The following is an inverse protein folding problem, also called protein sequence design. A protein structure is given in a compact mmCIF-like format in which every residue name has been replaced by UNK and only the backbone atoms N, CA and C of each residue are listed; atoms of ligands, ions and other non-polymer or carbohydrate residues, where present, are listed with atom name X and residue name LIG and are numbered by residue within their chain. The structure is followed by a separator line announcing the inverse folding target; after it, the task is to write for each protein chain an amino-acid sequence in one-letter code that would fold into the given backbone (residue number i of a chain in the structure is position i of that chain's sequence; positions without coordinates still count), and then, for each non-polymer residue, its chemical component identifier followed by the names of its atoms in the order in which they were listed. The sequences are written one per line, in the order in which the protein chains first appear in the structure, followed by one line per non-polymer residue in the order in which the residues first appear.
data_IF_132810119842
#
_entry.id   IF_132810119842
#
_cell.length_a   1.000
_cell.length_b   1.000
_cell.length_c   1.000
_cell.angle_alpha   90.00
_cell.angle_beta   90.00
_cell.angle_gamma   90.00
#
_symmetry.space_group_name_H-M   'P 1'
#
loop_
_entity.id
_entity.type
_entity.pdbx_description
1 polymer ?
#
# COMPACT_ATOMS: atom_id res chain seq x y z
N UNK A 1 -1.86 -28.07 2.77
CA UNK A 1 -1.01 -26.33 2.54
C UNK A 1 -2.08 -25.49 3.27
N UNK A 2 -1.79 -24.46 3.73
CA UNK A 2 -2.33 -23.12 4.03
C UNK A 2 -2.80 -22.23 2.35
N UNK A 3 -3.72 -21.39 2.75
CA UNK A 3 -4.42 -21.27 1.56
C UNK A 3 -3.23 -19.88 1.25
N UNK A 4 -3.48 -19.69 -0.21
CA UNK A 4 -2.71 -18.69 -0.24
C UNK A 4 -2.97 -17.26 0.06
N UNK A 5 -2.26 -16.50 0.54
CA UNK A 5 -2.50 -15.05 1.29
C UNK A 5 -2.09 -13.83 0.23
N UNK A 6 -3.03 -13.12 0.33
CA UNK A 6 -2.89 -11.72 -0.12
C UNK A 6 -2.08 -10.58 1.30
N UNK A 7 -1.12 -9.70 1.16
CA UNK A 7 -0.99 -9.14 2.41
C UNK A 7 -0.37 -7.94 1.12
N UNK A 8 -0.89 -6.34 2.29
CA UNK A 8 -0.16 -5.26 1.84
C UNK A 8 0.27 -4.48 2.78
N UNK A 9 1.34 -3.91 2.10
CA UNK A 9 2.27 -2.82 3.31
C UNK A 9 1.65 -1.37 2.56
N UNK A 10 1.33 -0.68 3.49
CA UNK A 10 0.56 0.91 3.37
C UNK A 10 1.66 2.03 4.85
N UNK A 11 0.85 2.84 4.70
CA UNK A 11 1.72 4.27 4.93
C UNK A 11 2.39 5.21 3.89
N UNK A 12 2.46 6.41 4.24
CA UNK A 12 3.26 7.56 3.99
C UNK A 12 4.20 7.39 3.13
N UNK A 13 4.75 8.18 1.94
CA UNK A 13 6.02 8.02 1.85
C UNK A 13 7.06 8.29 2.45
N UNK A 14 8.26 8.17 2.63
CA UNK A 14 9.25 8.39 3.62
C UNK A 14 9.24 6.86 4.95
N UNK A 15 8.14 6.70 5.13
CA UNK A 15 8.27 5.33 6.06
C UNK A 15 8.75 4.22 6.02
N UNK A 16 9.74 4.17 5.06
CA UNK A 16 10.42 2.57 5.28
C UNK A 16 10.08 1.58 4.75
N UNK A 17 8.79 2.05 4.51
CA UNK A 17 7.89 0.34 3.76
C UNK A 17 8.86 -0.64 2.52
N UNK A 18 9.49 -0.40 1.79
CA UNK A 18 10.39 -0.81 0.83
C UNK A 18 11.59 -1.59 1.27
N UNK A 19 12.07 -1.32 2.60
CA UNK A 19 13.69 -1.90 3.04
C UNK A 19 12.40 -3.29 3.82
N UNK A 20 11.36 -3.33 4.56
CA UNK A 20 11.08 -3.76 5.19
C UNK A 20 10.25 -4.75 4.58
N UNK A 21 9.38 -4.42 3.01
CA UNK A 21 9.10 -5.09 2.87
C UNK A 21 9.94 -6.35 1.78
N UNK A 22 11.14 -6.55 1.56
CA UNK A 22 12.54 -6.95 1.34
C UNK A 22 12.70 -7.92 2.34
N UNK A 23 12.92 -7.67 3.21
CA UNK A 23 13.04 -8.67 4.38
C UNK A 23 12.16 -9.18 4.95
N UNK A 24 10.40 -8.36 4.90
CA UNK A 24 9.22 -9.44 5.00
C UNK A 24 9.25 -10.69 3.78
N UNK A 25 9.42 -9.99 2.44
CA UNK A 25 9.06 -11.29 1.46
C UNK A 25 10.05 -12.78 1.88
N UNK A 26 11.94 -11.85 2.05
CA UNK A 26 12.97 -13.15 2.10
C UNK A 26 12.67 -14.04 3.32
N UNK A 27 12.09 -13.65 4.58
CA UNK A 27 11.78 -14.16 5.71
C UNK A 27 10.56 -15.77 5.37
N UNK A 28 9.62 -14.85 4.71
CA UNK A 28 8.47 -15.57 4.29
C UNK A 28 9.23 -17.20 3.08
N UNK A 29 10.10 -16.58 2.18
CA UNK A 29 10.64 -17.52 1.50
C UNK A 29 11.58 -18.65 2.09
N UNK A 30 12.39 -18.46 2.96
CA UNK A 30 13.12 -19.05 3.93
C UNK A 30 12.35 -19.90 4.76
N UNK A 31 10.74 -20.06 4.61
CA UNK A 31 9.81 -20.47 5.51
C UNK A 31 9.35 -21.78 4.26
N UNK A 32 9.60 -21.62 2.87
CA UNK A 32 9.79 -21.92 1.77
C UNK A 32 8.34 -21.94 1.29
N UNK A 33 8.00 -20.38 1.74
CA UNK A 33 6.23 -19.63 1.13
C UNK A 33 7.18 -19.44 -0.49
N UNK A 34 5.72 -20.18 -1.51
CA UNK A 34 5.89 -19.43 -2.67
C UNK A 34 5.25 -17.87 -2.99
N UNK A 35 5.78 -16.63 -3.42
CA UNK A 35 5.25 -15.22 -3.08
C UNK A 35 5.82 -14.73 -4.23
N UNK A 36 5.06 -13.46 -4.77
CA UNK A 36 5.16 -12.60 -5.53
C UNK A 36 5.05 -11.53 -4.89
N UNK A 37 6.06 -10.67 -5.09
CA UNK A 37 5.82 -9.18 -4.45
C UNK A 37 5.64 -8.17 -6.34
N UNK A 38 4.30 -7.36 -5.48
CA UNK A 38 4.30 -6.37 -6.42
C UNK A 38 4.27 -5.12 -6.29
N UNK A 39 3.08 -4.07 -6.73
CA UNK A 39 3.10 -2.42 -6.18
C UNK A 39 2.21 -2.31 -7.20
N UNK A 40 1.03 -1.08 -6.36
CA UNK A 40 0.19 0.05 -7.01
C UNK A 40 1.03 1.26 -6.91
N UNK A 41 0.51 2.14 -7.53
CA UNK A 41 0.13 2.22 -9.13
C UNK A 41 1.24 1.34 -10.03
N UNK A 42 0.65 -0.23 -10.69
CA UNK A 42 1.74 -0.41 -11.78
C UNK A 42 1.19 -1.69 -11.93
N UNK A 43 2.02 -3.01 -12.49
CA UNK A 43 2.56 -4.39 -11.77
C UNK A 43 2.16 -4.83 -13.18
N UNK A 44 1.41 -3.89 -14.57
CA UNK A 44 0.93 -4.57 -15.30
C UNK A 44 1.27 -3.65 -16.20
N UNK A 45 1.89 -3.98 -17.89
CA UNK A 45 2.05 -3.16 -18.85
C UNK A 45 1.34 -1.88 -19.03
N UNK A 46 0.13 -2.16 -18.81
CA UNK A 46 -0.69 -0.44 -18.35
C UNK A 46 -0.44 0.42 -17.82
N UNK A 47 -0.86 -0.46 -16.11
CA UNK A 47 -0.97 -0.25 -14.70
C UNK A 47 0.84 1.07 -14.84
N UNK A 48 1.50 0.54 -15.76
CA UNK A 48 3.45 1.34 -15.33
C UNK A 48 2.87 2.67 -16.08
N UNK A 49 1.94 2.66 -17.26
CA UNK A 49 1.97 4.17 -18.19
C UNK A 49 1.10 4.69 -17.43
N UNK A 50 -0.01 4.09 -16.64
CA UNK A 50 -0.90 4.94 -15.66
C UNK A 50 -0.15 5.25 -14.59
N UNK A 51 1.00 4.30 -14.34
CA UNK A 51 1.72 4.98 -13.53
C UNK A 51 2.83 6.09 -13.25
N UNK A 52 2.81 6.43 -14.54
CA UNK A 52 4.03 7.22 -15.28
C UNK A 52 2.68 8.20 -15.38
N UNK A 53 2.00 8.54 -15.48
CA UNK A 53 0.93 9.54 -16.22
C UNK A 53 0.34 10.50 -14.46
N UNK A 54 -0.14 9.20 -13.17
CA UNK A 54 0.08 9.49 -12.16
C UNK A 54 0.73 10.10 -11.24
N UNK A 55 2.26 9.87 -11.14
CA UNK A 55 3.17 10.58 -10.93
C UNK A 55 3.92 11.55 -11.75
N UNK A 56 2.94 12.07 -12.66
CA UNK A 56 4.44 12.89 -13.48
C UNK A 56 3.13 14.27 -13.94
N UNK A 57 1.79 13.88 -14.28
CA UNK A 57 0.83 14.56 -14.42
C UNK A 57 0.11 15.70 -13.56
N UNK A 58 -0.31 16.83 -13.48
CA UNK A 58 -1.11 17.20 -12.75
C UNK A 58 -2.76 16.98 -13.19
N UNK A 59 -3.40 16.74 -12.27
CA UNK A 59 -5.11 16.14 -12.47
C UNK A 59 -6.13 16.86 -11.80
N UNK A 60 -7.51 16.42 -12.05
CA UNK A 60 -8.06 16.31 -10.76
C UNK A 60 -8.35 15.41 -9.75
N UNK A 61 -8.54 15.90 -9.00
CA UNK A 61 -8.53 14.42 -7.86
C UNK A 61 -9.58 13.42 -8.32
N UNK A 62 -10.71 13.82 -8.84
CA UNK A 62 -11.58 12.44 -9.00
C UNK A 62 -10.86 11.67 -9.99
N UNK A 63 -10.26 12.25 -11.63
CA UNK A 63 -9.63 11.90 -12.23
C UNK A 63 -8.74 10.64 -11.55
N UNK A 64 -7.42 11.43 -10.76
CA UNK A 64 -6.79 10.78 -10.38
C UNK A 64 -7.26 9.36 -9.70
N UNK A 65 -8.28 9.36 -8.96
CA UNK A 65 -9.43 8.70 -8.34
C UNK A 65 -9.31 7.20 -9.22
N UNK A 66 -10.16 7.70 -10.53
CA UNK A 66 -10.43 6.94 -11.65
C UNK A 66 -9.10 6.44 -12.11
N UNK A 67 -7.85 6.96 -11.88
CA UNK A 67 -6.93 6.27 -13.37
C UNK A 67 -6.21 5.47 -12.15
N UNK A 68 -6.11 5.85 -10.61
CA UNK A 68 -5.56 4.57 -9.77
C UNK A 68 -6.71 3.29 -9.75
N UNK A 69 -7.94 3.43 -9.70
CA UNK A 69 -8.60 2.12 -9.47
C UNK A 69 -8.88 1.31 -10.97
N UNK A 70 -8.51 1.83 -12.16
CA UNK A 70 -8.43 1.44 -13.76
C UNK A 70 -7.07 0.56 -13.32
N UNK A 71 -6.17 1.05 -12.71
CA UNK A 71 -5.02 0.71 -12.95
C UNK A 71 -4.90 -1.03 -11.77
N UNK A 72 -5.49 -0.55 -11.02
CA UNK A 72 -5.73 -1.97 -10.05
C UNK A 72 -6.64 -2.51 -10.73
N UNK A 73 -7.94 -2.58 -11.45
CA UNK A 73 -8.42 -3.27 -11.97
C UNK A 73 -7.57 -4.45 -12.72
N UNK A 74 -6.89 -3.81 -13.70
CA UNK A 74 -5.82 -4.75 -14.59
C UNK A 74 -4.91 -5.41 -13.55
N UNK A 75 -4.54 -4.89 -12.66
CA UNK A 75 -3.34 -5.53 -11.53
C UNK A 75 -4.05 -6.92 -10.51
N UNK A 76 -5.36 -6.51 -10.48
CA UNK A 76 -6.17 -7.69 -9.72
C UNK A 76 -6.46 -8.83 -10.61
N UNK A 77 -6.52 -8.41 -11.96
CA UNK A 77 -7.28 -9.37 -12.83
C UNK A 77 -6.08 -10.75 -13.24
N UNK A 78 -5.14 -9.56 -13.78
CA UNK A 78 -4.44 -9.92 -14.63
C UNK A 78 -2.69 -10.21 -13.46
N UNK A 79 -2.49 -10.34 -12.48
CA UNK A 79 -2.05 -10.51 -11.56
C UNK A 79 -1.72 -11.05 -10.23
N UNK A 80 -2.75 -10.39 -9.72
CA UNK A 80 -3.38 -10.79 -7.95
C UNK A 80 -3.97 -12.19 -7.70
N UNK A 81 -4.84 -12.12 -8.64
CA UNK A 81 -6.03 -13.32 -8.68
C UNK A 81 -5.13 -14.83 -9.57
N UNK A 82 -4.36 -14.14 -10.26
CA UNK A 82 -4.07 -15.36 -10.78
C UNK A 82 -2.89 -15.79 -9.96
N UNK A 83 -2.41 -15.19 -9.36
CA UNK A 83 -1.00 -15.53 -8.18
C UNK A 83 -1.82 -16.42 -7.29
N UNK A 84 -2.95 -16.09 -6.50
CA UNK A 84 -3.71 -16.70 -5.30
C UNK A 84 -4.38 -17.83 -5.82
N UNK A 85 -5.10 -17.96 -6.79
CA UNK A 85 -5.40 -19.15 -7.37
C UNK A 85 -4.16 -20.38 -7.86
N UNK A 86 -3.32 -19.88 -7.93
CA UNK A 86 -2.30 -20.79 -8.17
C UNK A 86 -1.66 -21.03 -6.92
N UNK A 87 -2.11 -20.94 -5.79
CA UNK A 87 -1.77 -21.47 -4.61
C UNK A 87 -0.17 -20.72 -4.64
N UNK A 88 0.03 -19.59 -4.60
CA UNK A 88 1.51 -17.90 -4.49
C UNK A 88 0.71 -16.97 -3.47
N UNK A 89 1.06 -16.78 -2.71
CA UNK A 89 0.86 -15.84 -1.66
C UNK A 89 1.30 -14.34 -2.49
N UNK A 90 0.35 -13.33 -2.55
CA UNK A 90 0.88 -11.82 -3.22
C UNK A 90 1.30 -11.07 -1.83
N UNK A 91 2.27 -9.95 -1.99
CA UNK A 91 2.64 -9.01 -0.89
C UNK A 91 2.63 -7.61 -2.47
N UNK A 92 1.79 -6.55 -2.02
CA UNK A 92 1.81 -5.49 -2.83
C UNK A 92 2.14 -4.38 -1.88
N UNK A 93 2.98 -3.79 -2.31
CA UNK A 93 3.58 -2.20 -1.98
C UNK A 93 2.07 -0.94 -2.44
N UNK A 94 1.76 -0.90 -1.29
CA UNK A 94 0.15 -0.21 -1.76
C UNK A 94 -1.16 -1.46 -2.14
N UNK A 95 -2.11 -0.81 -1.53
CA UNK A 95 -3.36 -1.45 -2.56
C UNK A 95 -4.40 -0.19 -2.20
N UNK A 96 -5.95 -0.64 -2.05
CA UNK A 96 -7.04 0.44 -2.06
C UNK A 96 -6.87 0.93 -0.79
N UNK A 97 -6.15 0.57 0.11
CA UNK A 97 -5.89 1.63 1.69
C UNK A 97 -5.61 2.65 0.80
N UNK A 98 -4.51 2.96 0.35
CA UNK A 98 -3.62 4.16 -0.31
C UNK A 98 -4.62 5.20 -0.89
N UNK A 99 -5.37 4.68 -1.87
CA UNK A 99 -6.68 5.45 -2.53
C UNK A 99 -7.53 6.35 -1.61
N UNK A 100 -8.02 5.77 -0.39
CA UNK A 100 -8.41 6.47 0.49
C UNK A 100 -7.46 6.82 1.54
N UNK A 101 -6.69 6.98 1.62
CA UNK A 101 -5.38 8.04 2.41
C UNK A 101 -4.92 8.75 1.57
N UNK A 102 -4.64 8.64 -0.11
CA UNK A 102 -4.32 9.97 -0.41
C UNK A 102 -5.46 10.29 -1.43
N UNK A 103 -6.04 9.66 -2.25
CA UNK A 103 -7.17 10.28 -2.85
C UNK A 103 -8.69 11.06 -1.68
N UNK A 104 -8.92 10.03 -0.77
CA UNK A 104 -9.68 10.51 0.30
C UNK A 104 -9.05 11.46 1.07
N UNK A 105 -7.92 11.34 1.80
CA UNK A 105 -8.10 11.99 3.33
C UNK A 105 -7.08 13.55 2.71
N UNK A 106 -6.03 12.82 1.65
CA UNK A 106 -5.23 13.76 1.09
C UNK A 106 -5.91 15.07 0.23
N UNK A 107 -6.76 14.18 -0.84
CA UNK A 107 -7.15 15.45 -2.24
C UNK A 107 -8.67 15.61 -1.80
N UNK A 108 -8.97 15.39 -0.53
CA UNK A 108 -10.93 15.30 -0.53
C UNK A 108 -11.73 14.43 -1.34
N UNK A 109 -11.35 13.58 -1.90
CA UNK A 109 -12.23 12.82 -2.67
C UNK A 109 -13.49 11.95 -2.05
N UNK A 110 -14.36 12.57 -1.90
CA UNK A 110 -15.66 11.96 -0.83
C UNK A 110 -15.45 10.35 -0.61
N UNK A 111 -15.41 9.76 0.45
CA UNK A 111 -15.09 8.09 0.53
C UNK A 111 -16.46 7.80 -0.09
N UNK A 112 -17.84 7.82 0.25
CA UNK A 112 -18.52 6.83 -0.42
C UNK A 112 -18.27 7.00 -2.35
N UNK A 113 -17.86 8.01 -2.96
CA UNK A 113 -16.86 7.25 -4.14
C UNK A 113 -15.67 6.39 -3.99
N UNK A 114 -15.14 6.24 -3.55
CA UNK A 114 -14.25 5.44 -3.36
C UNK A 114 -14.94 3.81 -3.07
N UNK A 115 -15.64 3.98 -2.01
CA UNK A 115 -16.29 2.68 -1.66
C UNK A 115 -16.79 2.42 -2.70
N UNK A 116 -17.39 3.04 -3.69
CA UNK A 116 -18.38 2.46 -4.78
C UNK A 116 -17.43 2.20 -5.90
N UNK A 117 -15.76 2.77 -6.02
CA UNK A 117 -15.01 2.45 -6.72
C UNK A 117 -14.46 1.22 -6.62
N UNK A 118 -14.17 0.70 -5.15
CA UNK A 118 -13.75 -0.31 -4.44
C UNK A 118 -14.58 -1.15 -4.62
N UNK A 119 -15.86 -1.60 -4.20
CA UNK A 119 -16.80 -2.41 -4.67
C UNK A 119 -17.09 -2.51 -6.23
N UNK A 120 -17.20 -1.71 -7.27
CA UNK A 120 -16.76 -2.22 -8.46
C UNK A 120 -15.76 -2.76 -8.89
N UNK A 121 -14.19 -2.44 -8.39
CA UNK A 121 -13.29 -3.22 -8.91
C UNK A 121 -12.66 -4.64 -8.64
N UNK A 122 -12.98 -4.63 -7.00
CA UNK A 122 -12.33 -5.85 -6.50
C UNK A 122 -13.05 -5.80 -4.86
N UNK A 123 -14.41 -5.88 -5.29
CA UNK A 123 -15.63 -6.17 -3.76
C UNK A 123 -15.19 -7.56 -3.12
N UNK A 124 -14.96 -8.53 -3.84
CA UNK A 124 -14.34 -10.08 -3.43
C UNK A 124 -13.37 -10.22 -2.88
N UNK A 125 -12.11 -9.30 -2.93
CA UNK A 125 -10.79 -9.29 -2.52
C UNK A 125 -10.25 -7.87 -1.69
N UNK A 126 -9.68 -8.82 -0.56
CA UNK A 126 -9.52 -7.65 0.17
C UNK A 126 -8.44 -8.49 0.78
N UNK A 127 -7.51 -7.54 1.28
CA UNK A 127 -6.07 -8.21 1.79
C UNK A 127 -6.60 -8.97 3.10
N UNK A 128 -5.92 -10.24 3.52
CA UNK A 128 -5.46 -10.76 4.57
C UNK A 128 -5.01 -10.51 5.77
N UNK A 129 -4.30 -9.05 5.05
CA UNK A 129 -3.28 -8.93 6.12
C UNK A 129 -2.82 -7.42 5.64
N UNK A 130 -3.03 -6.37 6.42
CA UNK A 130 -2.47 -4.69 6.03
C UNK A 130 -1.77 -4.67 7.08
N UNK A 131 -0.36 -4.65 6.46
CA UNK A 131 1.04 -3.76 7.64
C UNK A 131 1.14 -2.07 7.25
N UNK A 132 0.33 -1.65 8.40
CA UNK A 132 0.63 -0.45 8.03
C UNK A 132 1.46 0.42 8.91
N UNK A 133 2.16 0.92 7.63
CA UNK A 133 3.52 1.86 8.80
C UNK A 133 3.75 3.07 8.93
N UNK A 134 3.32 3.25 10.07
CA UNK A 134 2.90 4.71 10.77
C UNK A 134 4.13 5.40 11.22
N UNK A 135 4.21 6.65 10.94
CA UNK A 135 5.27 7.56 11.10
C UNK A 135 4.79 8.75 11.40
N UNK A 136 5.83 9.74 12.25
CA UNK A 136 5.66 11.16 12.40
C UNK A 136 5.75 11.60 11.03
N UNK A 137 5.47 12.80 10.46
CA UNK A 137 5.08 13.42 9.08
C UNK A 137 6.60 13.85 9.07
N UNK A 138 7.07 14.65 10.05
CA UNK A 138 8.46 15.32 10.22
C UNK A 138 9.43 13.97 10.29
N UNK A 139 9.54 13.15 10.59
CA UNK A 139 10.69 12.11 10.38
C UNK A 139 10.21 11.41 8.82
N UNK A 140 9.14 11.03 8.56
CA UNK A 140 8.95 11.05 6.74
C UNK A 140 9.52 11.44 5.73
N UNK A 141 9.46 12.96 6.30
CA UNK A 141 9.71 14.18 5.44
C UNK A 141 11.66 13.91 5.34
N UNK A 142 11.81 14.25 6.86
CA UNK A 142 13.83 13.82 7.00
C UNK A 142 14.19 13.17 6.23
N UNK A 143 13.29 11.92 5.90
CA UNK A 143 13.81 11.03 5.47
C UNK A 143 13.64 10.74 4.03
N UNK A 144 12.77 11.28 3.37
CA UNK A 144 12.57 12.11 2.14
C UNK A 144 13.79 13.20 1.54
N UNK A 145 13.87 14.05 2.11
CA UNK A 145 14.76 15.06 1.84
C UNK A 145 16.02 14.72 1.68
N UNK A 146 16.63 13.67 1.32
CA UNK A 146 17.51 13.17 0.77
C UNK A 146 17.97 12.72 -0.37
N UNK A 147 16.17 12.15 -1.13
CA UNK A 147 15.78 11.98 -2.29
C UNK A 147 15.94 13.64 -3.29
N UNK A 148 16.58 13.06 -4.53
CA UNK A 148 17.14 13.81 -5.58
C UNK A 148 16.47 14.18 -6.07
N UNK A 149 15.42 13.56 -6.61
CA UNK A 149 13.77 13.97 -7.60
C UNK A 149 12.62 12.85 -6.90
N UNK A 150 11.89 14.35 -6.51
CA UNK A 150 10.99 14.04 -5.83
C UNK A 150 9.45 13.90 -6.62
N UNK A 151 8.36 12.57 -6.59
CA UNK A 151 7.35 12.62 -7.87
C UNK A 151 6.33 13.88 -7.07
N UNK A 152 4.96 13.87 -7.75
CA UNK A 152 4.26 14.86 -7.95
C UNK A 152 3.33 14.36 -6.07
N UNK A 153 3.22 13.09 -5.67
CA UNK A 153 3.04 13.02 -4.36
C UNK A 153 3.71 13.65 -3.14
N UNK A 154 5.34 13.25 -3.00
CA UNK A 154 6.49 13.65 -2.62
C UNK A 154 6.31 15.31 -2.26
N UNK A 155 6.18 16.12 -3.49
CA UNK A 155 6.38 16.93 -3.45
C UNK A 155 4.98 18.01 -2.33
N UNK A 156 3.92 17.23 -1.90
CA UNK A 156 2.89 18.30 -1.36
C UNK A 156 3.09 18.44 -0.54
N UNK A 157 2.49 19.61 0.56
CA UNK A 157 2.83 20.12 1.92
C UNK A 157 2.72 19.19 3.50
N UNK A 158 3.14 19.64 4.53
CA UNK A 158 3.09 18.40 5.57
C UNK A 158 1.59 18.17 5.98
N UNK A 159 0.83 19.04 5.38
CA UNK A 159 -0.41 19.41 5.71
C UNK A 159 -1.32 18.16 5.21
N UNK A 160 -0.79 17.47 3.97
CA UNK A 160 -1.01 16.88 3.13
C UNK A 160 -1.12 15.31 3.57
N UNK A 161 0.34 15.14 3.88
CA UNK A 161 0.77 13.86 4.67
C UNK A 161 -0.33 13.85 5.82
N UNK A 162 -0.40 14.52 6.75
CA UNK A 162 -1.08 14.47 8.21
C UNK A 162 -2.46 13.74 7.52
N UNK A 163 -3.00 14.32 6.98
CA UNK A 163 -3.98 13.97 6.68
C UNK A 163 -4.21 12.54 5.47
N UNK A 164 -3.55 12.38 5.09
CA UNK A 164 -2.93 10.94 4.79
C UNK A 164 -2.79 9.81 6.03
N UNK A 165 -1.77 10.23 6.69
CA UNK A 165 -1.68 9.48 7.95
C UNK A 165 -2.94 9.17 8.51
N UNK A 166 -3.56 10.53 8.93
CA UNK A 166 -4.81 9.81 9.45
C UNK A 166 -6.05 9.32 8.89
N UNK A 167 -5.81 9.03 7.53
CA UNK A 167 -6.85 8.41 6.89
C UNK A 167 -6.10 7.14 7.18
N UNK A 168 -5.21 6.75 6.78
CA UNK A 168 -4.61 5.44 6.92
C UNK A 168 -5.12 4.93 8.37
N UNK A 169 -4.97 5.44 9.81
CA UNK A 169 -5.29 5.23 11.38
C UNK A 169 -6.63 5.16 11.09
N UNK A 170 -7.27 5.89 10.31
CA UNK A 170 -9.03 5.95 10.82
C UNK A 170 -9.34 4.65 9.70
N UNK A 171 -9.24 3.96 8.64
CA UNK A 171 -8.88 2.80 8.34
C UNK A 171 -8.59 1.45 9.10
N UNK A 172 -7.55 1.55 9.48
CA UNK A 172 -7.34 0.41 10.73
C UNK A 172 -7.98 0.54 11.84
N UNK A 173 -8.80 1.38 12.12
CA UNK A 173 -9.49 1.61 13.45
C UNK A 173 -10.62 0.94 12.88
N UNK A 174 -11.15 1.02 11.62
CA UNK A 174 -12.31 0.68 10.93
C UNK A 174 -12.52 -1.03 11.14
N UNK A 175 -11.20 -1.51 10.35
CA UNK A 175 -11.20 -2.75 10.15
C UNK A 175 -9.93 -3.58 10.59
N UNK A 176 -9.99 -3.48 12.29
CA UNK A 176 -8.86 -3.72 13.22
C UNK A 176 -8.16 -5.29 12.70
N UNK A 177 -9.34 -6.34 12.38
CA UNK A 177 -8.73 -7.71 12.33
C UNK A 177 -7.91 -8.07 10.98
N UNK A 178 -8.03 -7.10 10.18
CA UNK A 178 -6.97 -7.17 9.18
C UNK A 178 -5.46 -6.37 8.93
N UNK A 179 -5.77 -5.14 9.90
CA UNK A 179 -4.59 -4.20 10.06
C UNK A 179 -3.60 -4.60 11.31
N UNK A 180 -2.20 -4.57 11.35
CA UNK A 180 -1.16 -4.74 12.28
C UNK A 180 -0.77 -3.28 11.49
N UNK A 181 -0.37 -2.29 13.03
CA UNK A 181 0.18 -0.93 12.91
C UNK A 181 1.13 -1.10 13.16
N UNK A 182 2.75 -0.98 12.80
CA UNK A 182 3.92 -1.04 13.00
C UNK A 182 4.56 0.35 12.79
N UNK A 183 4.83 0.81 14.02
CA UNK A 183 6.22 1.84 14.43
C UNK A 183 7.06 1.99 13.71
N UNK A 184 6.96 2.90 12.84
CA UNK A 184 7.86 2.80 11.83
C UNK A 184 8.99 3.89 12.03
N UNK A 185 9.01 4.73 12.84
CA UNK A 185 9.90 5.49 13.60
C UNK A 185 11.12 4.84 14.42
N UNK A 186 10.56 3.04 14.61
CA UNK A 186 11.72 2.41 15.73
C UNK A 186 12.95 2.29 14.78
N UNK A 187 13.86 1.66 15.22
CA UNK A 187 14.81 1.17 14.87
C UNK A 187 14.90 -0.25 13.68
N UNK A 188 15.30 -0.40 12.39
CA UNK A 188 15.23 -1.45 11.40
C UNK A 188 15.27 -2.96 12.38
N UNK A 189 16.22 -3.18 13.19
CA UNK A 189 16.07 -4.59 13.98
C UNK A 189 14.80 -4.62 15.12
N UNK A 190 14.29 -3.35 15.00
CA UNK A 190 13.14 -3.79 16.46
C UNK A 190 11.71 -3.68 15.56
N UNK A 191 11.90 -3.35 14.22
CA UNK A 191 10.84 -3.58 13.41
C UNK A 191 11.03 -5.04 13.04
N UNK A 192 11.95 -5.57 12.52
CA UNK A 192 12.27 -6.78 12.12
C UNK A 192 11.74 -7.37 12.79
N UNK A 193 11.96 -7.06 14.12
CA UNK A 193 11.45 -8.06 15.38
C UNK A 193 9.82 -7.99 15.54
N UNK A 194 9.44 -7.35 15.29
CA UNK A 194 7.73 -6.87 15.06
C UNK A 194 7.30 -7.51 14.30
N UNK A 195 7.50 -7.49 13.28
CA UNK A 195 7.25 -8.09 11.55
C UNK A 195 7.46 -9.89 11.97
N UNK A 196 8.45 -10.25 12.52
CA UNK A 196 8.96 -11.94 12.72
C UNK A 196 7.83 -12.03 13.80
N UNK A 197 7.50 -11.40 14.52
CA UNK A 197 6.36 -11.89 15.45
C UNK A 197 5.08 -12.41 14.53
N UNK A 198 4.29 -11.36 13.70
CA UNK A 198 3.75 -11.45 13.08
C UNK A 198 3.46 -12.34 11.92
N UNK A 199 5.31 -12.78 11.29
CA UNK A 199 5.21 -13.99 10.23
C UNK A 199 4.77 -15.06 11.49
N UNK A 200 5.27 -15.36 12.26
CA UNK A 200 5.38 -16.63 13.22
C UNK A 200 3.45 -16.83 13.30
N UNK A 201 2.68 -16.24 13.41
CA UNK A 201 1.26 -16.11 13.14
C UNK A 201 0.68 -16.55 11.84
N UNK A 202 1.19 -16.41 10.88
CA UNK A 202 0.38 -16.54 9.60
C UNK A 202 1.04 -18.31 9.18
#
# INVERSE_FOLDING_TARGET
MSAAKFITFEGVDGAGKSTHLEWFANALRQRGINLLVTREPGGTPLGERLREILLNRPMHAETEALLMFAARREHVEQVIRPALKSGIWVISDRFSDASFAYQGGGRGVPLAKLEQLEQWVHADLQPDLTLLFDIPIEVARQRLSNNVSLDRFEQERGEFFERVRQAYLDRSVKTPQRFAVIRAEKTIPEVHHELAQIIARL
#
